data_IF_285805631137
#
_entry.id   IF_285805631137
#
_cell.length_a   1.000
_cell.length_b   1.000
_cell.length_c   1.000
_cell.angle_alpha   90.00
_cell.angle_beta   90.00
_cell.angle_gamma   90.00
#
_symmetry.space_group_name_H-M   'P 1'
#
loop_
_entity.id
_entity.type
_entity.pdbx_description
1 polymer ?
#
# COMPACT_ATOMS: atom_id res chain seq x y z
N UNK A 1 17.11 14.47 -8.60
CA UNK A 1 17.07 12.90 -7.19
C UNK A 1 18.14 12.16 -7.73
N UNK A 2 19.09 12.23 -7.16
CA UNK A 2 20.56 11.28 -7.12
C UNK A 2 20.11 9.64 -6.70
N UNK A 3 20.53 8.64 -7.51
CA UNK A 3 20.07 7.50 -6.57
C UNK A 3 20.55 6.76 -5.81
N UNK A 4 20.97 7.55 -4.94
CA UNK A 4 21.40 7.66 -3.27
C UNK A 4 20.17 7.26 -2.69
N UNK A 5 19.47 8.46 -2.73
CA UNK A 5 18.03 8.94 -2.67
C UNK A 5 16.74 8.20 -2.72
N UNK A 6 16.80 7.55 -4.10
CA UNK A 6 16.24 6.20 -4.00
C UNK A 6 16.22 5.01 -3.47
N UNK A 7 17.67 4.84 -3.27
CA UNK A 7 18.23 3.71 -2.46
C UNK A 7 17.78 3.72 -1.23
N UNK A 8 18.00 4.67 -0.62
CA UNK A 8 17.97 4.95 1.01
C UNK A 8 16.13 4.66 1.02
N UNK A 9 15.32 5.39 0.25
CA UNK A 9 14.08 5.06 0.40
C UNK A 9 13.85 3.59 0.38
N UNK A 10 14.27 3.12 -0.85
CA UNK A 10 13.86 1.79 -0.55
C UNK A 10 14.95 0.65 0.62
N UNK A 11 15.81 0.82 0.56
CA UNK A 11 16.20 0.23 1.85
C UNK A 11 15.14 0.33 2.88
N UNK A 12 14.78 1.50 3.39
CA UNK A 12 14.26 2.00 4.09
C UNK A 12 12.60 1.43 4.15
N UNK A 13 12.20 1.23 2.86
CA UNK A 13 10.92 0.30 2.46
C UNK A 13 11.13 -1.52 3.14
N UNK A 14 12.61 -1.71 2.91
CA UNK A 14 12.41 -3.43 3.42
C UNK A 14 13.13 -3.50 4.64
N UNK A 15 14.17 -2.74 5.51
CA UNK A 15 14.16 -2.89 6.67
C UNK A 15 13.18 -2.83 7.62
N UNK A 16 12.03 -1.89 7.12
CA UNK A 16 10.56 -1.84 7.69
C UNK A 16 9.68 -2.72 7.94
N UNK A 17 9.63 -4.18 6.71
CA UNK A 17 9.28 -5.36 6.78
C UNK A 17 9.57 -6.21 7.29
N UNK A 18 10.84 -6.36 8.20
CA UNK A 18 11.48 -7.22 9.42
C UNK A 18 10.80 -7.10 10.70
N UNK A 19 10.02 -5.76 10.96
CA UNK A 19 9.16 -4.56 11.69
C UNK A 19 8.32 -3.48 11.38
N UNK A 20 6.83 -4.35 11.40
CA UNK A 20 5.94 -3.31 10.70
C UNK A 20 6.27 -1.80 11.35
N UNK A 21 6.38 -1.00 10.14
CA UNK A 21 6.10 0.71 10.10
C UNK A 21 6.83 1.24 8.93
N UNK A 22 5.86 1.19 7.77
CA UNK A 22 6.51 1.42 6.43
C UNK A 22 7.05 2.52 6.44
N UNK A 23 7.22 3.49 5.14
CA UNK A 23 7.24 4.94 4.45
C UNK A 23 7.36 4.75 3.31
N UNK A 24 6.44 5.04 2.60
CA UNK A 24 6.21 5.34 0.96
C UNK A 24 6.41 6.82 0.74
N UNK A 25 7.55 6.98 0.21
CA UNK A 25 8.65 8.29 0.20
C UNK A 25 7.16 9.06 -0.86
N UNK A 26 6.70 9.86 -0.19
CA UNK A 26 6.08 11.14 -0.96
C UNK A 26 6.36 12.34 0.34
N UNK A 27 6.32 13.86 -0.74
CA UNK A 27 7.06 14.60 -0.34
C UNK A 27 6.66 15.92 1.07
N UNK A 28 7.25 15.62 2.26
CA UNK A 28 6.50 16.79 3.57
C UNK A 28 6.63 17.82 2.44
N UNK A 29 5.39 18.61 2.08
CA UNK A 29 5.66 20.00 1.54
C UNK A 29 7.12 20.74 0.62
N UNK A 30 7.22 19.64 -0.25
CA UNK A 30 8.08 20.66 -1.18
C UNK A 30 7.89 21.39 -2.59
N UNK A 31 8.39 22.29 -2.84
CA UNK A 31 8.25 23.14 -3.54
C UNK A 31 8.06 23.04 -5.45
N UNK A 32 8.14 21.59 -5.53
CA UNK A 32 9.24 20.64 -6.76
C UNK A 32 7.92 20.85 -7.83
N UNK A 33 7.96 21.05 -8.58
CA UNK A 33 7.25 20.72 -10.18
C UNK A 33 7.89 19.74 -10.83
N UNK A 34 6.45 18.86 -11.17
CA UNK A 34 7.00 17.10 -12.15
C UNK A 34 6.77 18.10 -13.10
N UNK A 35 7.45 17.26 -14.44
CA UNK A 35 7.02 17.20 -15.84
C UNK A 35 6.49 15.60 -15.74
N UNK A 36 5.51 15.54 -16.78
CA UNK A 36 4.94 15.01 -17.48
C UNK A 36 5.43 13.36 -17.72
N UNK A 37 6.90 13.64 -17.77
CA UNK A 37 7.81 12.66 -17.90
C UNK A 37 7.82 11.67 -16.47
N UNK A 38 8.04 12.97 -15.55
CA UNK A 38 8.57 12.09 -14.31
C UNK A 38 7.24 11.44 -13.47
N UNK A 39 5.82 12.15 -13.67
CA UNK A 39 4.75 11.58 -13.24
C UNK A 39 4.58 10.21 -13.87
N UNK A 40 4.83 10.29 -15.23
CA UNK A 40 4.41 8.59 -16.00
C UNK A 40 5.20 7.89 -15.52
N UNK A 41 6.73 8.14 -15.20
CA UNK A 41 7.50 7.19 -14.18
C UNK A 41 7.12 6.74 -12.96
N UNK A 42 6.91 7.83 -12.02
CA UNK A 42 6.33 7.54 -11.05
C UNK A 42 5.07 6.37 -10.67
N UNK A 43 4.20 6.63 -11.78
CA UNK A 43 2.77 5.41 -11.85
C UNK A 43 3.54 4.09 -12.06
N UNK A 44 4.45 4.36 -13.57
CA UNK A 44 5.35 3.05 -13.77
C UNK A 44 5.68 2.07 -13.00
N UNK A 45 6.61 2.89 -11.40
CA UNK A 45 7.33 2.52 -11.04
C UNK A 45 5.95 1.91 -9.68
N UNK A 46 5.64 3.20 -9.52
CA UNK A 46 4.02 1.87 -8.32
C UNK A 46 3.60 1.41 -8.93
N UNK A 47 3.15 0.93 -10.04
CA UNK A 47 2.20 -0.32 -10.41
C UNK A 47 3.58 -1.49 -10.50
N UNK A 48 4.96 -0.86 -10.87
CA UNK A 48 5.48 -2.80 -10.94
C UNK A 48 5.72 -2.61 -9.47
N UNK A 49 6.10 -2.22 -8.95
CA UNK A 49 6.11 -2.48 -7.42
C UNK A 49 4.91 -3.30 -6.79
N UNK A 50 4.06 -2.26 -6.97
CA UNK A 50 2.13 -3.13 -6.57
C UNK A 50 1.85 -4.53 -6.96
N UNK A 51 2.82 -4.68 -8.53
CA UNK A 51 2.71 -5.93 -9.17
C UNK A 51 3.80 -6.91 -8.62
N UNK A 52 4.43 -6.51 -7.90
CA UNK A 52 5.45 -7.30 -7.26
C UNK A 52 6.89 -7.24 -7.67
N UNK A 53 7.22 -6.74 -8.59
CA UNK A 53 8.39 -6.62 -9.63
C UNK A 53 9.66 -5.59 -8.73
N UNK A 54 10.60 -6.34 -8.60
CA UNK A 54 12.12 -5.25 -8.50
C UNK A 54 12.05 -4.13 -8.64
N UNK A 55 12.30 -3.04 -8.34
CA UNK A 55 12.85 -1.71 -9.39
C UNK A 55 14.19 -1.88 -9.16
N UNK A 56 14.85 -2.48 -8.37
CA UNK A 56 16.33 -2.20 -7.67
C UNK A 56 17.05 -3.46 -7.91
N UNK A 57 18.19 -3.46 -8.22
CA UNK A 57 19.33 -4.74 -7.47
C UNK A 57 19.72 -4.80 -6.17
N UNK A 58 18.97 -4.01 -5.62
CA UNK A 58 19.11 -4.29 -3.73
C UNK A 58 18.42 -5.71 -3.44
N UNK A 59 19.52 -6.11 -2.51
CA UNK A 59 19.57 -7.53 -1.84
C UNK A 59 18.20 -7.39 -0.65
N UNK A 60 16.92 -7.64 -1.55
CA UNK A 60 15.82 -7.55 -1.05
C UNK A 60 15.16 -8.89 -0.56
N UNK A 61 15.27 -8.62 0.81
CA UNK A 61 14.72 -10.37 1.60
C UNK A 61 13.35 -9.95 1.46
N UNK A 62 12.48 -11.09 1.13
CA UNK A 62 11.02 -11.06 1.33
C UNK A 62 10.18 -11.00 -0.35
N UNK A 63 9.05 -11.23 -0.13
CA UNK A 63 8.18 -11.26 -1.51
C UNK A 63 7.70 -9.91 -1.55
N UNK A 64 7.48 -8.97 -2.52
CA UNK A 64 6.69 -7.62 -2.81
C UNK A 64 5.77 -7.96 -3.00
N UNK A 65 4.77 -7.09 -3.08
CA UNK A 65 3.44 -6.29 -3.38
C UNK A 65 2.44 -7.62 -3.41
N UNK A 66 1.60 -7.72 -4.84
CA UNK A 66 0.95 -8.64 -4.77
C UNK A 66 1.63 -10.82 -4.41
N UNK A 67 2.63 -10.41 -4.90
CA UNK A 67 3.14 -11.83 -4.36
C UNK A 67 3.65 -12.55 -2.75
N UNK A 68 3.34 -10.94 -2.08
CA UNK A 68 3.60 -11.14 -0.83
C UNK A 68 2.26 -11.70 -0.34
N UNK A 69 0.94 -11.22 -1.34
CA UNK A 69 -0.62 -11.39 -0.44
C UNK A 69 -0.51 -13.71 0.42
N UNK A 70 -0.69 -14.43 -0.30
CA UNK A 70 -0.53 -15.69 0.15
C UNK A 70 0.25 -15.84 1.51
N UNK A 71 1.35 -15.26 1.85
CA UNK A 71 2.39 -15.41 3.18
C UNK A 71 1.44 -14.02 4.10
N UNK A 72 0.87 -13.19 3.54
CA UNK A 72 0.36 -12.28 4.65
C UNK A 72 -0.88 -12.82 5.18
N UNK A 73 -1.35 -13.31 3.85
CA UNK A 73 -3.17 -14.28 4.30
C UNK A 73 -2.35 -15.08 5.12
N UNK A 74 -1.84 -16.09 5.13
CA UNK A 74 -1.65 -17.02 6.12
C UNK A 74 -1.26 -16.95 7.23
N UNK A 75 -0.52 -15.65 7.48
CA UNK A 75 0.07 -14.61 8.87
C UNK A 75 -1.20 -14.29 9.60
N UNK A 76 -2.18 -13.35 8.58
CA UNK A 76 -3.05 -13.02 9.20
C UNK A 76 -4.04 -13.62 10.22
N UNK A 77 -4.52 -14.75 8.94
CA UNK A 77 -5.49 -15.43 9.68
C UNK A 77 -5.27 -16.53 10.76
N UNK A 78 -3.76 -16.92 11.16
CA UNK A 78 -3.39 -17.37 11.89
C UNK A 78 -3.54 -16.76 13.34
N UNK A 79 -3.14 -14.93 13.04
CA UNK A 79 -3.23 -14.05 13.87
C UNK A 79 -4.75 -13.95 14.55
N UNK A 80 -5.73 -14.12 13.60
CA UNK A 80 -7.19 -13.23 13.90
C UNK A 80 -7.61 -14.35 14.72
N UNK A 81 -7.35 -16.08 14.00
CA UNK A 81 -7.65 -17.14 14.72
C UNK A 81 -7.01 -17.57 15.93
N UNK A 82 -6.18 -17.21 16.35
CA UNK A 82 -5.19 -17.61 17.24
C UNK A 82 -6.48 -17.15 18.76
N UNK A 83 -6.00 -18.15 19.93
CA UNK A 83 -6.04 -18.44 21.03
C UNK A 83 -5.60 -16.77 21.60
N UNK A 84 -5.83 -15.40 22.04
CA UNK A 84 -5.14 -14.26 22.39
C UNK A 84 -4.07 -13.90 21.31
N UNK A 85 -4.77 -12.49 21.07
CA UNK A 85 -4.03 -11.76 20.48
C UNK A 85 -3.31 -10.57 21.23
N UNK A 86 -1.54 -11.10 20.90
CA UNK A 86 -0.62 -10.08 21.33
C UNK A 86 -0.97 -8.87 21.17
N UNK A 87 -1.33 -7.63 21.93
CA UNK A 87 -1.15 -6.32 21.96
C UNK A 87 0.18 -5.88 21.50
N UNK A 88 1.54 -6.14 21.09
CA UNK A 88 2.47 -5.77 20.26
C UNK A 88 1.85 -6.12 19.10
N UNK A 89 1.46 -7.60 18.19
CA UNK A 89 1.81 -7.31 17.18
C UNK A 89 0.10 -6.97 16.58
N UNK A 90 -1.34 -6.63 17.17
CA UNK A 90 -2.15 -6.06 16.88
C UNK A 90 -1.62 -4.14 16.65
N UNK A 91 -0.74 -3.96 17.38
CA UNK A 91 -0.40 -2.60 17.19
C UNK A 91 0.61 -2.24 15.79
N UNK A 92 1.29 -3.73 15.58
CA UNK A 92 2.27 -3.89 14.22
C UNK A 92 1.27 -3.84 12.94
N UNK A 93 0.10 -4.75 12.96
CA UNK A 93 -0.65 -4.82 12.13
C UNK A 93 -1.86 -3.45 11.73
N UNK A 94 -2.20 -2.76 12.79
CA UNK A 94 -2.89 -1.65 12.59
C UNK A 94 -2.10 -0.32 11.99
N UNK A 95 -0.82 -0.10 12.44
CA UNK A 95 0.25 0.65 11.83
C UNK A 95 0.99 0.28 10.26
N UNK A 96 0.66 -0.87 9.96
CA UNK A 96 1.37 -1.83 8.90
C UNK A 96 0.28 -0.77 8.25
N UNK A 97 -1.23 -1.44 7.90
CA UNK A 97 -2.51 -1.13 7.46
C UNK A 97 -2.57 0.39 7.53
N UNK A 98 -2.71 1.26 8.34
CA UNK A 98 -2.83 2.40 8.22
C UNK A 98 -1.55 3.62 7.18
N UNK A 99 -0.74 2.73 7.04
CA UNK A 99 0.82 3.15 6.34
C UNK A 99 0.43 2.78 4.64
N UNK A 100 0.07 1.64 4.62
CA UNK A 100 -0.03 1.13 3.17
C UNK A 100 -1.96 2.67 2.99
N UNK A 101 -2.72 2.41 3.40
CA UNK A 101 -3.23 3.30 3.32
C UNK A 101 -3.06 4.89 2.99
N UNK A 102 -2.35 5.53 3.78
CA UNK A 102 -1.94 6.73 3.82
C UNK A 102 -0.53 6.79 2.73
N UNK A 103 0.03 5.79 2.27
CA UNK A 103 0.66 5.73 0.78
C UNK A 103 -0.42 6.40 -0.65
N UNK A 104 -1.22 5.41 -0.16
CA UNK A 104 -2.33 5.48 -1.43
C UNK A 104 -2.75 6.73 -1.37
N UNK A 105 -3.26 7.44 -0.41
CA UNK A 105 -3.93 8.50 -0.41
C UNK A 105 -2.72 9.60 -1.05
N UNK A 106 -1.25 9.80 -0.47
CA UNK A 106 -0.45 10.53 -0.73
C UNK A 106 -0.55 10.44 -2.16
N UNK A 107 -0.05 9.26 -2.93
CA UNK A 107 -0.59 8.88 -4.24
C UNK A 107 -1.13 9.41 -5.05
N UNK A 108 -2.71 9.25 -4.47
CA UNK A 108 -3.66 9.90 -4.53
C UNK A 108 -3.67 11.71 -4.86
N UNK A 109 -3.47 12.47 -3.84
CA UNK A 109 -3.22 13.86 -3.60
C UNK A 109 -1.69 14.09 -4.64
N UNK A 110 -1.23 13.33 -5.32
CA UNK A 110 0.02 13.47 -5.75
C UNK A 110 -0.65 13.60 -7.48
N UNK A 111 -1.73 12.69 -8.04
CA UNK A 111 -1.81 13.00 -9.30
C UNK A 111 -3.30 13.56 -9.19
N UNK A 112 -3.93 13.37 -8.10
CA UNK A 112 -5.39 14.64 -8.59
C UNK A 112 -4.55 16.10 -8.64
N UNK A 113 -3.17 16.52 -8.28
CA UNK A 113 -2.95 17.58 -8.71
C UNK A 113 -2.43 17.99 -9.85
N UNK A 114 -1.65 17.04 -10.28
CA UNK A 114 -1.24 17.34 -11.99
C UNK A 114 -1.89 16.77 -12.61
N UNK A 115 -2.98 15.93 -12.26
CA UNK A 115 -4.23 15.44 -13.32
C UNK A 115 -5.56 15.79 -12.94
N UNK A 116 -6.19 16.61 -12.44
CA UNK A 116 -7.46 17.13 -11.60
C UNK A 116 -8.97 16.39 -12.76
N UNK A 117 -8.61 16.44 -13.84
CA UNK A 117 -10.11 16.09 -14.59
C UNK A 117 -9.88 14.68 -14.42
N UNK A 118 -9.21 13.35 -13.95
CA UNK A 118 -9.09 12.27 -14.39
C UNK A 118 -10.05 11.85 -12.81
N UNK A 119 -9.95 10.61 -13.18
CA UNK A 119 -11.02 9.62 -11.82
C UNK A 119 -9.47 8.76 -11.26
N UNK A 120 -9.77 9.32 -9.74
CA UNK A 120 -8.26 8.55 -9.12
C UNK A 120 -9.38 7.96 -7.91
N UNK A 121 -10.69 7.83 -8.05
CA UNK A 121 -11.40 7.49 -6.83
C UNK A 121 -11.43 5.99 -6.67
N UNK A 122 -10.61 4.94 -7.39
CA UNK A 122 -9.97 3.72 -7.11
C UNK A 122 -8.90 3.62 -6.30
N UNK A 123 -8.00 4.74 -6.38
CA UNK A 123 -6.68 5.26 -5.38
C UNK A 123 -6.93 5.29 -3.95
N UNK A 124 -8.40 6.00 -3.90
CA UNK A 124 -8.92 6.61 -2.55
C UNK A 124 -9.65 5.80 -1.63
N UNK A 125 -10.39 4.62 -2.62
CA UNK A 125 -11.13 3.55 -1.77
C UNK A 125 -10.12 2.64 -1.67
N UNK A 126 -9.16 2.01 -2.11
CA UNK A 126 -7.95 1.48 -1.99
C UNK A 126 -7.44 1.74 -0.53
N UNK A 127 -6.97 3.38 -0.65
CA UNK A 127 -6.68 4.11 0.56
C UNK A 127 -7.43 3.81 2.08
N UNK A 128 -8.89 3.87 1.90
CA UNK A 128 -9.74 3.34 2.72
C UNK A 128 -10.02 2.41 3.41
N UNK A 129 -9.85 1.04 2.23
CA UNK A 129 -10.18 -0.33 2.37
C UNK A 129 -8.95 -0.46 3.68
N UNK A 130 -7.53 0.08 3.24
CA UNK A 130 -6.46 -0.46 4.33
C UNK A 130 -6.56 0.59 5.70
N UNK A 131 -6.76 1.28 5.87
CA UNK A 131 -7.25 2.07 7.01
C UNK A 131 -8.37 1.85 7.70
N UNK A 132 -9.49 1.05 7.09
CA UNK A 132 -10.49 0.68 8.22
C UNK A 132 -10.11 -1.02 8.02
N UNK A 133 -9.38 -1.57 7.62
CA UNK A 133 -8.83 -3.14 8.32
C UNK A 133 -7.90 -2.91 9.18
N UNK A 134 -7.20 -1.70 9.68
CA UNK A 134 -6.40 -1.10 10.52
C UNK A 134 -7.84 -0.89 11.99
N UNK A 135 -8.37 -0.36 11.57
CA UNK A 135 -9.70 -0.02 12.50
C UNK A 135 -10.73 -0.55 13.10
N UNK A 136 -10.58 -1.94 12.14
CA UNK A 136 -11.55 -2.88 12.65
C UNK A 136 -10.76 -3.61 13.51
N UNK A 137 -9.33 -3.74 13.42
CA UNK A 137 -8.92 -4.59 14.36
C UNK A 137 -8.51 -4.07 15.52
N UNK A 138 -8.11 -3.09 15.61
CA UNK A 138 -8.24 -2.04 16.90
C UNK A 138 -9.55 -2.25 17.46
N UNK A 139 -10.69 -1.85 16.80
CA UNK A 139 -12.05 -1.65 17.72
C UNK A 139 -12.15 -3.35 18.28
N UNK A 140 -11.75 -4.43 17.56
CA UNK A 140 -11.65 -5.79 18.16
C UNK A 140 -10.63 -5.97 19.36
N UNK A 141 -9.97 -5.47 19.14
CA UNK A 141 -8.80 -5.08 20.83
C UNK A 141 -9.66 -4.29 22.00
N UNK A 142 -10.20 -3.13 21.60
CA UNK A 142 -10.78 -2.14 22.58
C UNK A 142 -12.10 -3.09 23.01
N UNK A 143 -13.00 -3.19 22.26
CA UNK A 143 -14.03 -4.11 22.69
C UNK A 143 -13.84 -5.87 23.20
N UNK A 144 -12.97 -6.11 23.22
CA UNK A 144 -12.66 -7.45 23.51
C UNK A 144 -13.42 -8.64 22.81
N UNK A 145 -13.84 -8.17 21.21
CA UNK A 145 -14.66 -8.82 20.70
C UNK A 145 -14.09 -9.42 19.39
N UNK A 146 -13.05 -9.99 19.90
CA UNK A 146 -12.15 -10.72 18.60
C UNK A 146 -13.13 -11.80 17.73
N UNK A 147 -13.35 -12.68 18.80
CA UNK A 147 -14.29 -14.45 18.08
C UNK A 147 -15.42 -13.97 17.11
N UNK A 148 -16.29 -12.73 18.22
CA UNK A 148 -17.23 -12.17 17.10
C UNK A 148 -17.26 -11.08 15.99
N UNK A 149 -16.21 -10.61 15.77
CA UNK A 149 -15.69 -9.78 14.84
C UNK A 149 -15.23 -10.53 13.73
N UNK A 150 -14.28 -12.12 13.93
CA UNK A 150 -13.60 -12.36 13.69
C UNK A 150 -14.21 -12.49 11.74
N UNK A 151 -15.18 -13.00 11.44
CA UNK A 151 -15.57 -13.31 9.95
C UNK A 151 -15.29 -11.61 9.27
N UNK A 152 -15.94 -10.82 10.10
CA UNK A 152 -15.99 -9.25 9.44
C UNK A 152 -14.49 -8.63 9.56
N UNK A 153 -13.68 -9.07 9.73
CA UNK A 153 -12.41 -8.96 9.99
C UNK A 153 -11.65 -9.61 8.58
N UNK A 154 -11.82 -10.77 8.68
CA UNK A 154 -11.60 -11.84 7.47
C UNK A 154 -11.94 -11.36 6.22
N UNK A 155 -13.20 -10.98 5.79
CA UNK A 155 -13.83 -10.25 4.89
C UNK A 155 -12.99 -9.29 4.65
N UNK A 156 -12.89 -8.22 5.42
CA UNK A 156 -12.30 -7.13 5.46
C UNK A 156 -11.30 -7.24 5.07
N UNK A 157 -10.61 -7.60 5.25
CA UNK A 157 -8.83 -8.49 4.74
C UNK A 157 -8.86 -9.03 3.53
N UNK A 158 -9.84 -9.50 3.33
CA UNK A 158 -9.95 -10.11 1.59
C UNK A 158 -10.27 -9.45 0.71
N UNK A 159 -11.04 -8.13 1.08
CA UNK A 159 -11.79 -7.24 0.05
C UNK A 159 -10.36 -6.21 -0.21
N UNK A 160 -9.14 -5.95 0.94
CA UNK A 160 -8.63 -5.15 1.22
C UNK A 160 -7.53 -5.55 -0.01
N UNK A 161 -7.35 -6.89 -0.24
CA UNK A 161 -6.30 -7.48 -1.30
C UNK A 161 -7.15 -7.23 -2.82
N UNK A 162 -8.42 -7.97 -2.64
CA UNK A 162 -9.16 -7.98 -4.22
C UNK A 162 -8.70 -6.35 -4.69
N UNK A 163 -9.03 -5.34 -4.02
CA UNK A 163 -9.29 -3.85 -4.59
C UNK A 163 -7.72 -3.64 -4.75
N UNK A 164 -6.71 -3.71 -3.82
CA UNK A 164 -5.29 -3.75 -4.26
C UNK A 164 -5.11 -3.93 -5.60
N UNK A 165 -5.57 -5.26 -5.96
CA UNK A 165 -4.97 -6.28 -7.36
C UNK A 165 -5.94 -5.78 -8.22
N UNK A 166 -6.91 -4.61 -8.22
CA UNK A 166 -7.98 -4.09 -8.85
C UNK A 166 -7.13 -2.49 -9.68
N UNK A 167 -6.80 -2.27 -8.38
CA UNK A 167 -6.19 -0.90 -8.32
C UNK A 167 -4.75 -0.73 -9.29
N UNK A 168 -3.94 -2.27 -9.61
CA UNK A 168 -3.02 -2.31 -10.14
C UNK A 168 -3.36 -2.42 -11.53
N UNK A 169 -4.89 -2.86 -11.99
CA UNK A 169 -5.21 -2.68 -12.96
C UNK A 169 -5.83 -1.41 -13.64
N UNK A 170 -6.41 -0.61 -13.25
CA UNK A 170 -6.16 0.71 -13.22
C UNK A 170 -5.27 1.64 -13.80
N UNK A 171 -4.51 1.20 -13.06
CA UNK A 171 -3.05 1.60 -12.84
C UNK A 171 -2.21 1.81 -14.39
N UNK A 172 -2.40 0.26 -14.36
CA UNK A 172 -2.03 0.00 -16.02
C UNK A 172 -2.87 0.13 -17.33
N UNK A 173 -3.97 0.58 -16.82
CA UNK A 173 -5.04 1.13 -17.98
C UNK A 173 -4.48 2.79 -18.37
N UNK A 174 -4.53 3.47 -16.78
CA UNK A 174 -3.63 4.97 -17.11
C UNK A 174 -2.54 4.70 -17.62
N UNK A 175 -1.65 3.74 -17.06
CA UNK A 175 -0.47 4.29 -18.18
C UNK A 175 -0.50 3.75 -19.99
N UNK A 176 -1.20 2.93 -20.45
CA UNK A 176 -1.62 3.06 -21.77
C UNK A 176 -2.56 4.40 -22.24
N UNK A 177 -3.46 4.57 -21.44
CA UNK A 177 -4.11 6.09 -21.85
C UNK A 177 -3.35 6.76 -21.80
N UNK A 178 -2.02 7.89 -21.19
CA UNK A 178 -0.98 8.42 -21.22
C UNK A 178 0.00 8.18 -21.89
N UNK A 179 0.36 7.06 -22.44
CA UNK A 179 1.52 6.26 -23.65
C UNK A 179 0.82 7.01 -24.76
N UNK A 180 -0.67 7.03 -25.10
CA UNK A 180 -0.93 6.96 -26.11
C UNK A 180 -1.22 8.34 -26.51
N UNK A 181 -1.26 9.54 -25.32
CA UNK A 181 -1.09 10.96 -25.90
C UNK A 181 -0.03 11.15 -26.45
N UNK A 182 0.98 10.33 -26.65
CA UNK A 182 2.66 10.47 -27.54
C UNK A 182 2.24 10.59 -28.96
N UNK A 183 0.83 10.78 -29.74
CA UNK A 183 0.94 10.54 -30.98
C UNK A 183 0.03 11.68 -31.59
#
# INVERSE_FOLDING_TARGET
MTKEEIVSGISSYLEQFNTLKINLCFLKKNTVDYSTHDLIQIIQETCKIMSGEKLFNASLRGKLGVNAFPSLTNKFLKFVNGDGQDNEEIDAWYNAFREVGNSRYNFFRLLQRYYPTLDFSYITSASQNWISLGNIILKAKHLNSWKEMNERIIKRFRRTLSQEEENINHLRNLLDSLSSYKE
#
